data_IF_180118661242
#
_entry.id   IF_180118661242
#
_cell.length_a   1.000
_cell.length_b   1.000
_cell.length_c   1.000
_cell.angle_alpha   90.00
_cell.angle_beta   90.00
_cell.angle_gamma   90.00
#
_symmetry.space_group_name_H-M   'P 1'
#
loop_
_entity.id
_entity.type
_entity.pdbx_description
1 polymer ?
#
# COMPACT_ATOMS: atom_id res chain seq x y z
N UNK A 1 19.70 -17.42 -33.99
CA UNK A 1 20.31 -17.94 -32.28
C UNK A 1 20.18 -16.51 -31.20
N UNK A 2 20.66 -15.17 -31.50
CA UNK A 2 20.25 -14.03 -31.20
C UNK A 2 18.71 -13.77 -31.04
N UNK A 3 18.02 -14.17 -31.66
CA UNK A 3 16.13 -13.96 -31.68
C UNK A 3 15.65 -14.49 -30.72
N UNK A 4 16.55 -15.90 -30.57
CA UNK A 4 15.76 -16.66 -29.49
C UNK A 4 15.97 -16.36 -28.24
N UNK A 5 17.14 -16.04 -28.12
CA UNK A 5 18.00 -15.73 -26.68
C UNK A 5 17.39 -13.77 -26.30
N UNK A 6 16.65 -13.48 -27.21
CA UNK A 6 16.14 -11.90 -26.77
C UNK A 6 14.83 -12.46 -26.49
N UNK A 7 14.31 -13.58 -27.18
CA UNK A 7 12.61 -13.72 -26.74
C UNK A 7 12.52 -14.79 -25.63
N UNK A 8 13.71 -15.03 -25.15
CA UNK A 8 13.69 -15.50 -23.79
C UNK A 8 14.05 -15.29 -22.47
N UNK A 9 14.94 -14.05 -22.80
CA UNK A 9 15.44 -13.50 -21.51
C UNK A 9 14.22 -12.25 -21.64
N UNK A 10 13.27 -11.92 -22.78
CA UNK A 10 12.10 -10.92 -22.29
C UNK A 10 11.30 -12.02 -21.63
N UNK A 11 10.27 -13.02 -21.83
CA UNK A 11 9.71 -14.09 -21.21
C UNK A 11 10.29 -13.97 -20.00
N UNK A 12 11.48 -14.57 -19.23
CA UNK A 12 12.38 -14.66 -18.23
C UNK A 12 11.71 -12.98 -17.25
N UNK A 13 11.96 -12.07 -18.01
CA UNK A 13 11.87 -11.15 -17.49
C UNK A 13 10.52 -10.65 -16.66
N UNK A 14 9.26 -10.58 -17.95
CA UNK A 14 7.77 -10.66 -17.86
C UNK A 14 7.53 -11.74 -16.78
N UNK A 15 7.70 -13.03 -16.52
CA UNK A 15 7.43 -14.32 -15.73
C UNK A 15 7.62 -13.39 -14.14
N UNK A 16 9.58 -12.90 -14.10
CA UNK A 16 9.65 -12.71 -12.69
C UNK A 16 8.81 -11.36 -12.27
N UNK A 17 8.50 -10.77 -13.18
CA UNK A 17 7.81 -9.25 -12.51
C UNK A 17 6.17 -9.66 -12.10
N UNK A 18 6.06 -10.49 -13.13
CA UNK A 18 4.22 -11.11 -12.50
C UNK A 18 4.19 -12.30 -11.31
N UNK A 19 5.73 -12.77 -11.00
CA UNK A 19 5.47 -13.32 -9.23
C UNK A 19 5.73 -12.64 -8.15
N UNK A 20 6.19 -11.33 -8.33
CA UNK A 20 6.30 -10.32 -7.58
C UNK A 20 4.72 -9.23 -7.52
N UNK A 21 4.21 -9.30 -8.68
CA UNK A 21 2.41 -8.88 -8.30
C UNK A 21 1.90 -9.98 -7.71
N UNK A 22 2.33 -11.12 -8.25
CA UNK A 22 1.51 -12.58 -7.60
C UNK A 22 1.20 -12.18 -6.09
N UNK A 23 2.25 -12.26 -5.58
CA UNK A 23 3.45 -12.05 -4.00
C UNK A 23 2.45 -10.83 -3.79
N UNK A 24 2.50 -9.73 -4.11
CA UNK A 24 1.55 -8.65 -3.63
C UNK A 24 0.00 -8.65 -3.60
N UNK A 25 -0.13 -8.96 -4.75
CA UNK A 25 -1.84 -9.40 -4.18
C UNK A 25 -2.10 -10.66 -3.33
N UNK A 26 -1.94 -11.37 -2.91
CA UNK A 26 -1.71 -12.36 -1.70
C UNK A 26 -1.21 -12.00 -0.47
N UNK A 27 -0.65 -10.67 -0.40
CA UNK A 27 -0.32 -9.96 0.60
C UNK A 27 -1.36 -8.99 0.73
N UNK A 28 -2.06 -8.55 -0.40
CA UNK A 28 -3.20 -7.69 -0.07
C UNK A 28 -4.72 -8.80 0.50
N UNK A 29 -4.60 -10.10 -0.14
CA UNK A 29 -5.84 -10.45 0.61
C UNK A 29 -6.10 -11.18 1.93
N UNK A 30 -4.49 -11.58 2.11
CA UNK A 30 -4.61 -11.84 3.72
C UNK A 30 -4.57 -10.79 4.24
N UNK A 31 -3.99 -9.38 4.10
CA UNK A 31 -4.29 -8.33 4.92
C UNK A 31 -5.65 -7.61 5.09
N UNK A 32 -6.18 -7.71 3.86
CA UNK A 32 -7.77 -7.63 3.67
C UNK A 32 -8.77 -8.09 4.79
N UNK A 33 -8.26 -9.79 5.28
CA UNK A 33 -8.90 -10.65 6.67
C UNK A 33 -7.77 -10.26 8.26
N UNK A 34 -6.90 -9.44 8.46
CA UNK A 34 -6.52 -9.24 9.26
C UNK A 34 -6.09 -7.69 9.48
N UNK A 35 -7.42 -7.20 10.30
CA UNK A 35 -7.27 -5.33 9.91
C UNK A 35 -6.42 -4.86 11.35
N UNK A 36 -5.48 -5.74 12.19
CA UNK A 36 -4.81 -5.42 13.17
C UNK A 36 -3.05 -5.06 12.49
N UNK A 37 -3.41 -5.58 11.69
CA UNK A 37 -1.75 -6.39 11.03
C UNK A 37 -1.73 -5.13 9.90
N UNK A 38 -3.04 -5.10 9.04
CA UNK A 38 -3.24 -4.38 7.59
C UNK A 38 -3.03 -2.54 8.75
N UNK A 39 -3.51 -2.51 10.05
CA UNK A 39 -3.28 -0.87 10.44
C UNK A 39 -1.93 -0.97 11.07
N UNK A 40 -1.14 -1.69 11.30
CA UNK A 40 0.47 -1.92 11.89
C UNK A 40 1.31 -1.47 10.60
N UNK A 41 1.01 -1.79 9.65
CA UNK A 41 1.78 -2.27 8.46
C UNK A 41 1.13 -0.52 7.74
N UNK A 42 0.27 -0.39 7.89
CA UNK A 42 0.01 0.91 7.23
C UNK A 42 0.74 2.23 8.06
N UNK A 43 0.49 2.03 9.31
CA UNK A 43 1.25 2.70 9.97
C UNK A 43 3.26 3.12 10.21
N UNK A 44 3.43 2.03 9.77
CA UNK A 44 5.05 1.98 9.38
C UNK A 44 5.17 2.75 7.63
N UNK A 45 4.63 2.39 6.87
CA UNK A 45 4.11 2.74 5.25
C UNK A 45 4.25 4.39 5.51
N UNK A 46 3.19 4.94 6.64
CA UNK A 46 3.40 5.98 6.71
C UNK A 46 4.46 6.90 7.30
N UNK A 47 5.54 6.23 8.48
CA UNK A 47 6.50 6.50 8.86
C UNK A 47 7.52 5.98 7.93
N UNK A 48 7.91 5.15 7.32
CA UNK A 48 9.02 4.79 6.60
C UNK A 48 8.50 4.05 5.28
N UNK A 49 8.30 4.61 4.02
CA UNK A 49 7.69 3.55 2.71
C UNK A 49 9.38 2.78 2.46
N UNK A 50 10.19 3.53 2.50
CA UNK A 50 11.36 2.80 1.91
C UNK A 50 11.82 1.80 2.43
N UNK A 51 12.18 1.85 3.82
CA UNK A 51 12.67 0.57 4.86
C UNK A 51 11.46 -0.66 4.93
N UNK A 52 10.06 0.03 5.07
CA UNK A 52 9.29 -1.33 4.74
C UNK A 52 8.42 -1.77 3.17
N UNK A 53 9.00 -1.37 1.97
CA UNK A 53 9.29 -1.82 0.63
C UNK A 53 8.10 -1.35 0.16
N UNK A 54 8.17 -1.05 -0.83
CA UNK A 54 6.98 -0.37 -2.19
C UNK A 54 6.01 -1.20 -2.09
N UNK A 55 6.12 -2.70 -2.72
CA UNK A 55 5.33 -3.65 -3.07
C UNK A 55 4.71 -4.03 -1.84
N UNK A 56 5.08 -3.57 -0.45
CA UNK A 56 4.17 -4.06 0.57
C UNK A 56 3.06 -2.84 0.93
N UNK A 57 3.67 -1.93 0.98
CA UNK A 57 3.17 -0.64 1.15
C UNK A 57 2.05 -0.62 0.21
N UNK A 58 2.02 -0.45 -1.31
CA UNK A 58 1.24 -1.16 -2.28
C UNK A 58 -0.03 -2.08 -1.81
N UNK A 59 0.26 -3.37 -1.24
CA UNK A 59 -0.77 -4.32 -0.84
C UNK A 59 -1.79 -3.79 0.45
N UNK A 60 -0.98 -3.03 1.20
CA UNK A 60 -1.59 -2.62 2.36
C UNK A 60 -2.45 -1.27 1.92
N UNK A 61 -1.99 -0.93 1.26
CA UNK A 61 -3.07 0.17 0.60
C UNK A 61 -4.45 -0.04 -0.47
N UNK A 62 -3.93 -1.48 -1.30
CA UNK A 62 -5.10 -1.76 -1.42
C UNK A 62 -5.92 -2.87 -0.83
N UNK A 63 -5.08 -3.61 0.11
CA UNK A 63 -6.20 -4.34 1.34
C UNK A 63 -7.14 -3.56 1.60
N UNK A 64 -6.44 -1.93 2.40
CA UNK A 64 -7.60 -1.08 3.16
C UNK A 64 -8.45 -0.84 2.28
N UNK A 65 -8.11 -0.25 0.54
CA UNK A 65 -8.89 0.13 -0.11
C UNK A 65 -10.51 -0.47 -0.50
N UNK A 66 -9.80 -1.99 -0.62
CA UNK A 66 -10.97 -3.39 -0.73
C UNK A 66 -12.11 -3.10 0.56
N UNK A 67 -11.46 -3.04 1.70
CA UNK A 67 -12.15 -3.25 2.92
C UNK A 67 -12.94 -1.69 3.41
N UNK A 68 -12.55 -0.63 2.81
CA UNK A 68 -13.22 0.44 2.89
C UNK A 68 -14.60 0.53 1.44
N UNK A 69 -14.21 0.24 0.90
CA UNK A 69 -15.38 -0.11 -0.42
C UNK A 69 -16.36 -1.12 0.16
N UNK A 70 -16.11 -2.41 1.14
CA UNK A 70 -16.68 -3.27 1.51
C UNK A 70 -17.33 -3.23 2.79
N UNK A 71 -17.14 -1.86 2.87
CA UNK A 71 -17.76 -1.06 4.17
C UNK A 71 -17.16 -1.76 5.34
N UNK A 72 -16.43 -2.21 5.35
CA UNK A 72 -15.57 -3.19 6.68
C UNK A 72 -14.67 -2.19 7.53
N UNK A 73 -14.53 -1.33 6.95
CA UNK A 73 -13.73 -0.06 7.70
C UNK A 73 -14.67 0.45 9.03
N UNK A 74 -14.71 0.16 9.90
CA UNK A 74 -16.08 0.34 10.68
C UNK A 74 -15.55 1.25 11.63
N UNK A 75 -16.51 2.02 12.76
CA UNK A 75 -16.06 2.75 13.78
C UNK A 75 -14.88 2.00 15.10
N UNK A 76 -15.35 0.84 15.05
CA UNK A 76 -14.89 0.01 16.00
C UNK A 76 -12.91 -0.03 15.59
N UNK A 77 -12.40 0.39 14.49
CA UNK A 77 -11.25 0.82 13.83
C UNK A 77 -10.78 1.48 14.83
N UNK A 78 -11.46 2.70 14.98
CA UNK A 78 -11.02 3.91 15.62
C UNK A 78 -11.44 3.89 17.22
N UNK A 79 -11.18 3.26 18.08
CA UNK A 79 -11.35 2.96 19.64
C UNK A 79 -11.24 4.31 20.11
N UNK A 80 -10.01 5.01 19.73
CA UNK A 80 -9.62 6.39 20.49
C UNK A 80 -9.31 7.43 19.68
N UNK A 81 -9.29 8.40 20.49
CA UNK A 81 -8.82 9.69 19.84
C UNK A 81 -8.01 9.54 18.99
N UNK A 82 -6.74 8.87 19.24
CA UNK A 82 -5.57 9.05 18.97
C UNK A 82 -5.68 8.19 17.69
N UNK A 83 -6.58 6.83 17.56
CA UNK A 83 -6.43 6.11 16.47
C UNK A 83 -7.33 7.29 15.28
N UNK A 84 -7.70 8.32 15.47
CA UNK A 84 -7.87 8.97 14.49
C UNK A 84 -7.32 8.95 13.64
N UNK A 85 -7.54 9.30 11.81
CA UNK A 85 -6.69 9.60 11.13
C UNK A 85 -6.35 11.18 11.33
N UNK A 86 -5.45 12.22 11.33
CA UNK A 86 -5.04 13.84 11.28
C UNK A 86 -6.40 14.17 10.17
N UNK A 87 -6.95 15.54 10.49
CA UNK A 87 -7.32 16.19 9.68
C UNK A 87 -6.72 16.62 8.76
N UNK A 88 -6.49 16.13 7.37
CA UNK A 88 -5.96 16.54 6.30
C UNK A 88 -6.18 18.53 6.38
N UNK A 89 -4.91 19.07 5.46
CA UNK A 89 -5.54 20.49 5.39
C UNK A 89 -5.97 20.58 4.54
N UNK A 90 -7.03 22.18 4.92
CA UNK A 90 -8.30 21.81 3.60
C UNK A 90 -7.62 22.41 2.44
N UNK A 91 -8.05 21.58 1.28
CA UNK A 91 -7.50 22.08 0.21
C UNK A 91 -7.45 23.57 -0.58
N UNK A 92 -7.95 24.27 0.50
CA UNK A 92 -8.38 25.96 0.21
C UNK A 92 -6.88 26.73 1.07
N UNK A 93 -6.02 25.84 2.40
CA UNK A 93 -5.06 26.87 2.60
C UNK A 93 -4.12 26.98 1.31
N UNK A 94 -3.64 28.50 1.40
CA UNK A 94 -2.30 28.54 0.87
C UNK A 94 -1.42 28.17 1.37
N UNK A 95 -0.61 27.24 1.09
CA UNK A 95 0.95 27.26 1.60
C UNK A 95 1.88 28.16 1.92
N UNK A 96 1.28 29.09 3.11
CA UNK A 96 2.82 29.70 3.79
C UNK A 96 3.96 29.42 3.66
N UNK A 97 4.53 29.94 2.46
CA UNK A 97 6.00 29.97 2.35
C UNK A 97 5.95 30.16 3.36
N UNK A 98 6.92 30.28 4.56
CA UNK A 98 7.44 30.87 5.53
C UNK A 98 9.35 31.21 5.01
N UNK A 99 9.59 32.05 4.17
CA UNK A 99 10.55 32.52 3.76
C UNK A 99 11.27 33.54 4.47
N UNK A 100 12.31 33.22 4.97
CA UNK A 100 13.11 33.85 5.61
C UNK A 100 13.35 35.00 5.94
#
# INVERSE_FOLDING_TARGET
MRCVLVLSASLLALLLTACGQQQAEDLADTLTTDPVRLKALRAQCAADRQTVGEDACRAAAEAFRRRFFAGQTGPDEYRTLADLPPILPSVDEPAVEDAP
#
